data_IF_451826248766
#
_entry.id   IF_451826248766
#
_cell.length_a   1.000
_cell.length_b   1.000
_cell.length_c   1.000
_cell.angle_alpha   90.00
_cell.angle_beta   90.00
_cell.angle_gamma   90.00
#
_symmetry.space_group_name_H-M   'P 1'
#
loop_
_entity.id
_entity.type
_entity.pdbx_description
1 polymer ?
#
# COMPACT_ATOMS: atom_id res chain seq x y z
N UNK A 1 -19.37 -0.94 14.87
CA UNK A 1 -19.16 -2.50 14.72
C UNK A 1 -17.70 -2.66 14.72
N UNK A 2 -17.03 -3.50 15.47
CA UNK A 2 -15.50 -4.26 15.30
C UNK A 2 -15.65 -5.03 13.97
N UNK A 3 -14.47 -4.93 13.38
CA UNK A 3 -14.34 -5.83 12.21
C UNK A 3 -12.72 -5.74 11.77
N UNK A 4 -12.37 -6.64 11.43
CA UNK A 4 -10.62 -7.49 10.49
C UNK A 4 -10.44 -7.13 9.12
N UNK A 5 -9.06 -6.36 8.76
CA UNK A 5 -9.13 -6.34 7.39
C UNK A 5 -7.67 -7.25 7.34
N UNK A 6 -7.97 -8.28 6.68
CA UNK A 6 -7.07 -8.92 5.80
C UNK A 6 -6.37 -9.04 4.89
N UNK A 7 -5.00 -9.65 4.40
CA UNK A 7 -4.59 -10.55 3.02
C UNK A 7 -4.87 -12.00 3.07
N UNK A 8 -5.29 -12.29 1.69
CA UNK A 8 -5.34 -13.57 1.20
C UNK A 8 -5.60 -13.27 -0.49
N UNK A 9 -4.60 -14.53 -1.19
CA UNK A 9 -3.99 -14.92 -2.35
C UNK A 9 -4.31 -13.42 -3.42
N UNK A 10 -3.47 -12.15 -2.57
CA UNK A 10 -3.53 -11.13 -3.59
C UNK A 10 -4.91 -10.60 -3.50
N UNK A 11 -5.18 -10.62 -2.71
CA UNK A 11 -6.67 -9.70 -2.26
C UNK A 11 -6.82 -9.21 -0.48
N UNK A 12 -7.43 -8.18 -0.59
CA UNK A 12 -8.09 -7.55 0.66
C UNK A 12 -9.10 -8.12 1.04
N UNK A 13 -9.56 -8.59 2.22
CA UNK A 13 -10.67 -8.93 2.36
C UNK A 13 -11.18 -8.21 4.15
N UNK A 14 -12.71 -8.06 4.45
CA UNK A 14 -13.26 -7.53 5.82
C UNK A 14 -13.66 -8.54 5.82
N UNK A 15 -13.87 -9.33 7.96
CA UNK A 15 -14.68 -9.71 8.21
C UNK A 15 -15.39 -8.74 9.08
N UNK A 16 -16.56 -8.88 9.20
CA UNK A 16 -17.09 -7.96 10.59
C UNK A 16 -17.24 -9.22 11.41
N UNK A 17 -17.05 -8.44 12.66
CA UNK A 17 -16.79 -9.72 13.73
C UNK A 17 -18.17 -10.63 14.14
N UNK A 18 -19.00 -9.70 14.00
CA UNK A 18 -20.72 -10.29 14.24
C UNK A 18 -21.54 -10.91 12.83
N UNK A 19 -20.66 -11.14 11.85
CA UNK A 19 -21.17 -12.07 10.28
C UNK A 19 -20.02 -13.00 10.35
N UNK A 20 -20.84 -14.17 9.88
CA UNK A 20 -20.08 -14.89 9.22
C UNK A 20 -19.12 -14.80 7.67
N UNK A 21 -19.69 -13.86 7.35
CA UNK A 21 -19.24 -13.86 5.63
C UNK A 21 -17.96 -12.82 5.26
N UNK A 22 -17.59 -12.96 4.54
CA UNK A 22 -15.93 -12.00 4.16
C UNK A 22 -16.52 -11.37 3.13
N UNK A 23 -15.64 -9.99 3.44
CA UNK A 23 -16.13 -9.07 1.92
C UNK A 23 -15.08 -8.82 1.45
N UNK A 24 -14.62 -8.74 0.02
CA UNK A 24 -14.30 -8.43 -0.64
C UNK A 24 -13.60 -6.97 -0.68
N UNK A 25 -12.30 -6.61 -0.50
CA UNK A 25 -12.54 -5.07 -0.29
C UNK A 25 -11.30 -4.38 -1.62
N UNK A 26 -10.52 -5.42 -1.68
CA UNK A 26 -9.99 -4.90 -2.97
C UNK A 26 -9.00 -6.39 -3.68
N UNK A 27 -9.59 -6.34 -4.59
CA UNK A 27 -9.47 -7.94 -6.08
C UNK A 27 -7.71 -8.03 -6.55
N UNK A 28 -7.05 -6.66 -6.40
CA UNK A 28 -5.54 -6.44 -6.83
C UNK A 28 -4.60 -6.12 -6.08
N UNK A 29 -4.61 -6.93 -4.77
CA UNK A 29 -3.82 -6.50 -3.40
C UNK A 29 -2.86 -7.47 -3.75
N UNK A 30 -1.65 -6.52 -4.20
CA UNK A 30 -0.40 -7.39 -4.84
C UNK A 30 0.46 -7.22 -3.34
N UNK A 31 1.18 -8.64 -3.16
CA UNK A 31 2.33 -8.88 -2.05
C UNK A 31 3.62 -7.76 -1.80
N UNK A 32 3.89 -6.93 -2.90
CA UNK A 32 4.21 -5.73 -2.69
C UNK A 32 3.50 -4.78 -1.50
N UNK A 33 2.26 -5.13 -1.17
CA UNK A 33 1.82 -4.33 -0.04
C UNK A 33 2.04 -4.73 1.40
N UNK A 34 2.76 -6.16 1.37
CA UNK A 34 2.78 -6.66 2.41
C UNK A 34 3.89 -5.57 3.64
N UNK A 35 3.25 -5.57 4.53
CA UNK A 35 3.67 -4.36 5.54
C UNK A 35 3.70 -2.69 5.14
N UNK A 36 3.00 -2.40 4.29
CA UNK A 36 3.26 -1.48 3.82
C UNK A 36 1.77 -0.72 3.34
N UNK A 37 0.61 -1.18 3.81
CA UNK A 37 -0.37 -0.66 3.52
C UNK A 37 -0.78 0.31 5.45
N UNK A 38 -1.59 1.05 4.90
CA UNK A 38 -2.31 1.87 6.27
C UNK A 38 -3.74 1.79 6.49
N UNK A 39 -4.16 1.45 7.29
CA UNK A 39 -5.99 2.53 7.80
C UNK A 39 -5.76 3.09 8.45
N UNK A 40 -6.29 4.61 8.28
CA UNK A 40 -6.58 5.74 8.74
C UNK A 40 -7.67 6.51 8.81
N UNK A 41 -8.44 6.64 9.33
CA UNK A 41 -9.70 7.26 9.48
C UNK A 41 -10.59 6.78 8.01
N UNK A 42 -10.89 4.77 8.01
CA UNK A 42 -11.87 4.77 7.02
C UNK A 42 -10.99 4.44 6.05
N UNK A 43 -9.90 5.16 5.49
CA UNK A 43 -8.96 5.22 4.43
C UNK A 43 -8.30 3.96 4.15
N UNK A 44 -8.05 2.98 3.38
CA UNK A 44 -7.27 1.90 3.18
C UNK A 44 -5.99 2.84 2.01
N UNK A 45 -5.03 3.05 2.58
CA UNK A 45 -3.45 3.66 1.40
C UNK A 45 -2.58 1.78 0.98
N UNK A 46 -2.52 2.06 -0.19
CA UNK A 46 -2.08 0.59 -0.85
C UNK A 46 -1.36 1.49 -1.81
N UNK A 47 -0.32 0.50 -2.62
CA UNK A 47 0.85 0.28 -3.57
C UNK A 47 0.71 -0.11 -4.88
N UNK A 48 0.39 0.05 -5.87
CA UNK A 48 0.08 -0.27 -7.45
C UNK A 48 1.08 -0.16 -7.96
N UNK A 49 2.21 -1.25 -8.36
CA UNK A 49 3.68 -1.46 -9.24
C UNK A 49 3.40 -0.52 -10.64
N UNK A 50 2.25 -0.66 -11.59
CA UNK A 50 2.09 0.35 -12.38
C UNK A 50 1.73 1.76 -12.45
N UNK A 51 0.85 2.07 -11.31
CA UNK A 51 0.42 3.47 -11.08
C UNK A 51 1.00 4.36 -9.99
N UNK A 52 1.43 3.85 -8.63
CA UNK A 52 1.62 4.85 -7.91
C UNK A 52 0.72 4.08 -6.37
N UNK A 53 0.46 5.13 -5.32
CA UNK A 53 -0.25 4.95 -4.14
C UNK A 53 -1.62 5.49 -4.63
N UNK A 54 -2.42 4.47 -4.26
CA UNK A 54 -3.93 4.80 -3.71
C UNK A 54 -4.44 4.48 -2.50
N UNK A 55 -5.66 5.44 -2.32
CA UNK A 55 -6.57 5.41 -1.37
C UNK A 55 -7.87 4.50 -1.82
N UNK A 56 -8.05 4.28 -0.86
CA UNK A 56 -10.03 3.50 -1.19
C UNK A 56 -10.34 4.04 0.00
N UNK A 57 -11.72 4.75 -0.51
CA UNK A 57 -12.54 4.95 1.00
C UNK A 57 -13.57 3.51 1.00
N UNK A 58 -13.22 3.06 2.52
CA UNK A 58 -14.51 2.07 2.81
C UNK A 58 -16.06 2.56 2.67
N UNK A 59 -16.57 3.34 3.02
CA UNK A 59 -17.68 3.71 2.97
C UNK A 59 -18.22 4.14 1.39
N UNK A 60 -17.73 4.93 0.85
CA UNK A 60 -18.19 5.49 -0.49
C UNK A 60 -17.15 3.99 -1.55
N UNK A 61 -16.44 3.41 -0.99
CA UNK A 61 -16.12 2.13 -1.97
C UNK A 61 -15.52 2.90 -3.14
N UNK A 62 -14.88 4.10 -3.02
CA UNK A 62 -14.17 4.50 -4.19
C UNK A 62 -12.52 4.62 -3.94
N UNK A 63 -12.07 4.70 -4.69
CA UNK A 63 -10.22 4.26 -5.10
C UNK A 63 -9.84 5.66 -5.80
N UNK A 64 -8.86 6.32 -5.25
CA UNK A 64 -8.61 7.60 -6.13
C UNK A 64 -7.01 7.43 -5.89
N UNK A 65 -6.18 7.77 -6.70
CA UNK A 65 -4.63 7.63 -7.26
C UNK A 65 -4.61 8.86 -6.33
N UNK A 66 -3.39 8.68 -5.40
CA UNK A 66 -2.92 9.76 -4.23
C UNK A 66 -1.71 10.43 -4.43
N UNK A 67 -0.62 9.25 -5.32
CA UNK A 67 0.70 9.94 -5.86
C UNK A 67 0.45 9.09 -6.78
N UNK A 68 1.38 9.15 -8.26
CA UNK A 68 1.56 8.77 -9.11
C UNK A 68 3.05 8.24 -8.61
N UNK A 69 3.54 6.62 -9.61
CA UNK A 69 4.62 6.29 -8.98
C UNK A 69 5.96 7.24 -9.42
N UNK A 70 7.03 7.67 -8.58
CA UNK A 70 7.65 8.42 -8.82
C UNK A 70 8.80 7.47 -9.31
N UNK A 71 9.92 8.26 -9.94
CA UNK A 71 11.24 7.32 -10.31
C UNK A 71 12.22 6.70 -9.31
N UNK A 72 12.93 5.44 -9.61
CA UNK A 72 13.89 5.19 -8.47
C UNK A 72 12.55 5.34 -7.01
N UNK A 73 11.30 4.73 -7.04
CA UNK A 73 10.46 4.35 -6.02
C UNK A 73 10.83 2.97 -5.72
N UNK A 74 11.43 2.67 -4.06
CA UNK A 74 11.45 1.24 -3.51
C UNK A 74 10.42 1.06 -2.73
N UNK A 75 9.01 1.27 -3.18
CA UNK A 75 7.84 1.12 -2.92
C UNK A 75 7.50 1.28 -1.57
N UNK A 76 8.40 1.68 -0.66
CA UNK A 76 8.27 2.07 0.61
C UNK A 76 7.95 3.38 1.31
N UNK A 77 7.04 3.53 1.81
CA UNK A 77 5.88 5.13 1.79
C UNK A 77 5.08 4.83 3.20
N UNK A 78 4.91 5.59 3.79
CA UNK A 78 3.68 6.49 4.95
C UNK A 78 3.40 7.88 4.82
N UNK A 79 1.82 7.61 5.12
CA UNK A 79 0.95 8.55 5.17
C UNK A 79 1.24 8.97 6.44
N UNK A 80 1.04 10.42 6.54
CA UNK A 80 0.78 10.99 7.75
C UNK A 80 -0.09 10.72 8.40
N UNK A 81 -0.32 10.97 10.02
CA UNK A 81 -1.54 10.84 10.61
C UNK A 81 -3.03 11.79 10.70
N UNK A 82 -2.20 12.97 10.04
CA UNK A 82 -3.08 14.15 9.93
C UNK A 82 -3.72 13.72 7.80
N UNK A 83 -3.03 12.80 7.44
CA UNK A 83 -3.33 12.35 6.05
C UNK A 83 -2.69 13.46 5.08
N UNK A 84 -2.24 14.55 5.16
CA UNK A 84 -1.74 15.58 4.60
C UNK A 84 -0.39 15.32 4.02
N UNK A 85 0.29 14.26 4.10
CA UNK A 85 1.62 14.52 3.61
C UNK A 85 1.98 12.76 3.46
N UNK A 86 2.53 12.59 2.02
CA UNK A 86 3.02 11.51 2.10
C UNK A 86 4.57 11.33 2.28
N UNK A 87 5.31 10.78 3.24
CA UNK A 87 6.64 10.32 2.78
C UNK A 87 6.56 9.17 2.15
N UNK A 88 8.03 8.81 1.47
CA UNK A 88 8.59 7.59 0.68
C UNK A 88 10.14 7.79 0.58
N UNK A 89 10.65 6.73 0.30
CA UNK A 89 11.85 6.33 0.38
C UNK A 89 12.09 6.62 -0.89
N UNK A 90 13.32 7.21 -1.63
CA UNK A 90 14.00 7.75 -3.02
C UNK A 90 15.40 6.56 -2.87
N UNK A 91 15.28 5.26 -3.68
CA UNK A 91 16.43 5.04 -4.00
C UNK A 91 17.54 5.40 -4.40
N UNK A 92 18.49 6.46 -4.37
CA UNK A 92 19.07 7.37 -5.23
C UNK A 92 20.46 6.10 -5.87
N UNK A 93 20.96 6.74 -7.32
CA UNK A 93 21.71 5.89 -7.84
C UNK A 93 23.40 5.33 -6.78
N UNK A 94 23.60 4.15 -7.10
CA UNK A 94 24.88 4.14 -6.43
C UNK A 94 26.05 4.97 -6.51
N UNK A 95 26.17 5.70 -5.24
CA UNK A 95 27.42 6.51 -5.91
C UNK A 95 28.90 6.14 -4.66
N UNK A 96 30.08 6.36 -5.43
CA UNK A 96 31.19 5.15 -5.10
C UNK A 96 31.89 4.33 -6.43
N UNK A 97 33.21 4.32 -6.08
CA UNK A 97 33.49 3.27 -7.18
C UNK A 97 33.28 1.67 -6.63
N UNK A 98 32.95 0.87 -8.35
CA UNK A 98 33.28 -0.33 -7.89
C UNK A 98 33.97 -1.39 -8.21
N UNK A 99 34.59 -1.97 -7.09
CA UNK A 99 35.93 -2.77 -7.80
C UNK A 99 35.46 -4.34 -7.16
N UNK A 100 35.96 -4.65 -8.82
CA UNK A 100 35.57 -6.00 -9.00
C UNK A 100 37.19 -7.36 -8.76
N UNK A 101 36.87 -7.57 -8.03
CA UNK A 101 37.81 -9.12 -7.48
C UNK A 101 37.43 -10.53 -8.71
N UNK A 102 38.30 -10.71 -9.47
CA UNK A 102 38.05 -12.06 -9.89
C UNK A 102 39.19 -13.20 -9.38
N UNK A 103 38.99 -14.51 -9.14
CA UNK A 103 40.10 -15.50 -9.18
C UNK A 103 40.16 -16.23 -9.69
#
# INVERSE_FOLDING_TARGET
MASIIFREDYRLWRKKLTESNEELVIKDFNRINWLNWQLINQNLYFYREATGIWAFDIKTQKESLIMPKPDNFVHQYTIAPDQQYIFWVRLKAIQGDIYQYSF
#
